data_IF_189519139050
#
_entry.id   IF_189519139050
#
_cell.length_a   1.000
_cell.length_b   1.000
_cell.length_c   1.000
_cell.angle_alpha   90.00
_cell.angle_beta   90.00
_cell.angle_gamma   90.00
#
_symmetry.space_group_name_H-M   'P 1'
#
loop_
_entity.id
_entity.type
_entity.pdbx_description
1 polymer ?
#
# COMPACT_ATOMS: atom_id res chain seq x y z
N UNK A 1 9.42 -3.26 13.55
CA UNK A 1 10.21 -1.71 13.36
C UNK A 1 9.86 -1.24 11.94
N UNK A 2 9.07 -0.11 11.52
CA UNK A 2 9.39 0.45 10.05
C UNK A 2 10.75 0.93 9.89
N UNK A 3 11.74 0.21 9.40
CA UNK A 3 12.69 1.11 9.44
C UNK A 3 13.41 1.40 7.97
N UNK A 4 13.20 2.69 7.57
CA UNK A 4 13.31 3.16 5.72
C UNK A 4 14.82 2.85 5.35
N UNK A 5 15.74 3.36 6.54
CA UNK A 5 17.57 2.46 6.32
C UNK A 5 17.53 1.24 6.51
N UNK A 6 16.62 0.07 6.60
CA UNK A 6 17.02 -1.70 6.56
C UNK A 6 16.10 -1.72 5.60
N UNK A 7 15.23 -1.13 5.33
CA UNK A 7 14.40 -1.28 3.77
C UNK A 7 14.82 -0.97 2.63
N UNK A 8 15.91 0.27 2.30
CA UNK A 8 16.97 0.76 1.59
C UNK A 8 18.04 -0.35 1.39
N UNK A 9 18.71 -0.51 2.17
CA UNK A 9 19.84 -1.47 2.60
C UNK A 9 19.77 -2.94 1.85
N UNK A 10 18.15 -3.40 2.57
CA UNK A 10 17.91 -4.75 1.80
C UNK A 10 17.68 -4.48 -0.06
N UNK A 11 16.86 -3.20 -0.34
CA UNK A 11 16.65 -3.00 -1.53
C UNK A 11 18.02 -2.96 -2.41
N UNK A 12 19.02 -2.14 -1.56
CA UNK A 12 20.41 -1.55 -2.57
C UNK A 12 21.23 -3.22 -2.59
N UNK A 13 21.08 -3.85 -1.50
CA UNK A 13 22.03 -5.58 -1.69
C UNK A 13 21.01 -6.11 -2.87
N UNK A 14 19.91 -6.20 -3.03
CA UNK A 14 19.04 -6.75 -3.99
C UNK A 14 19.24 -5.70 -5.59
N UNK A 15 19.27 -5.12 -5.98
CA UNK A 15 18.97 -4.31 -6.88
C UNK A 15 19.75 -3.32 -7.37
N UNK A 16 20.99 -2.97 -6.55
CA UNK A 16 21.70 -1.78 -6.88
C UNK A 16 23.14 -2.29 -8.27
N UNK A 17 22.87 -2.86 -8.53
CA UNK A 17 23.47 -3.67 -9.71
C UNK A 17 22.60 -3.49 -11.14
N UNK A 18 21.16 -3.39 -11.02
CA UNK A 18 20.05 -3.16 -11.85
C UNK A 18 18.81 -2.14 -11.37
N UNK A 19 19.13 -1.04 -10.93
CA UNK A 19 17.70 -1.00 -10.70
C UNK A 19 16.31 -1.02 -11.16
N UNK A 20 17.07 -1.40 -12.99
CA UNK A 20 15.53 -1.49 -13.95
C UNK A 20 15.27 -2.77 -12.97
N UNK A 21 15.59 -3.98 -12.67
CA UNK A 21 14.84 -4.88 -12.60
C UNK A 21 13.76 -4.60 -11.21
N UNK A 22 14.20 -3.74 -10.01
CA UNK A 22 13.14 -3.80 -9.45
C UNK A 22 11.38 -2.82 -9.76
N UNK A 23 11.44 -1.95 -11.04
CA UNK A 23 10.44 -1.70 -11.59
C UNK A 23 9.88 -3.13 -12.34
N UNK A 24 10.31 -3.28 -13.01
CA UNK A 24 9.91 -4.74 -14.25
C UNK A 24 9.59 -5.80 -12.98
N UNK A 25 10.06 -5.89 -11.88
CA UNK A 25 9.50 -6.65 -10.33
C UNK A 25 7.94 -5.90 -10.23
N UNK A 26 7.97 -4.90 -9.87
CA UNK A 26 6.79 -4.05 -9.87
C UNK A 26 5.50 -4.49 -11.12
N UNK A 27 6.02 -4.49 -12.39
CA UNK A 27 4.84 -4.40 -13.05
C UNK A 27 4.79 -5.62 -13.36
N UNK A 28 5.77 -7.37 -13.09
CA UNK A 28 5.25 -8.24 -13.14
C UNK A 28 4.08 -8.19 -12.17
N UNK A 29 4.45 -7.74 -11.08
CA UNK A 29 3.12 -7.70 -9.78
C UNK A 29 1.98 -7.13 -9.91
N UNK A 30 1.79 -6.42 -11.24
CA UNK A 30 0.68 -5.38 -11.86
C UNK A 30 0.78 -4.87 -10.71
N UNK A 31 1.67 -3.98 -9.97
CA UNK A 31 1.16 -2.97 -9.06
C UNK A 31 0.87 -1.92 -9.46
N UNK A 32 0.20 -0.89 -8.82
CA UNK A 32 -0.35 0.32 -9.55
C UNK A 32 -1.93 -0.07 -10.85
N UNK A 33 -2.20 -0.94 -10.90
CA UNK A 33 -3.22 -1.38 -11.46
C UNK A 33 -4.35 -1.23 -10.60
N UNK A 34 -5.72 -0.97 -11.53
CA UNK A 34 -6.15 -0.45 -12.55
C UNK A 34 -5.52 0.87 -13.17
N UNK A 35 -5.36 0.88 -14.70
CA UNK A 35 -5.43 2.21 -15.42
C UNK A 35 -6.41 2.67 -15.45
N UNK A 36 -8.01 2.12 -15.41
CA UNK A 36 -9.19 2.86 -15.28
C UNK A 36 -10.39 1.91 -14.58
N UNK A 37 -11.40 2.19 -14.36
CA UNK A 37 -12.68 2.01 -13.28
C UNK A 37 -13.69 2.43 -13.89
N UNK A 38 -14.72 1.36 -14.54
CA UNK A 38 -15.77 1.46 -14.96
C UNK A 38 -16.77 2.39 -14.06
N UNK A 39 -16.99 3.38 -14.33
CA UNK A 39 -17.97 4.35 -13.31
C UNK A 39 -17.15 5.70 -12.46
N UNK A 40 -15.72 5.34 -12.60
CA UNK A 40 -14.59 6.17 -12.07
C UNK A 40 -14.20 7.01 -13.03
N UNK A 41 -14.47 8.35 -13.37
CA UNK A 41 -14.15 9.49 -14.30
C UNK A 41 -12.35 9.76 -13.27
N UNK A 42 -11.37 10.00 -14.38
CA UNK A 42 -10.18 10.34 -14.41
C UNK A 42 -9.00 9.48 -13.18
N UNK A 43 -9.49 8.25 -13.47
CA UNK A 43 -8.02 7.58 -12.65
C UNK A 43 -7.11 7.66 -13.29
N UNK A 44 -5.83 7.91 -13.27
CA UNK A 44 -4.73 8.14 -13.92
C UNK A 44 -3.90 6.70 -13.60
N UNK A 45 -3.19 6.52 -14.88
CA UNK A 45 -2.82 5.41 -14.61
C UNK A 45 -1.25 5.72 -13.62
N UNK A 46 -0.76 4.61 -12.71
CA UNK A 46 0.20 4.63 -11.92
C UNK A 46 1.08 5.16 -12.29
N UNK A 47 2.48 6.18 -12.15
CA UNK A 47 3.80 6.49 -12.86
C UNK A 47 4.72 6.30 -11.45
N UNK A 48 5.95 5.96 -12.38
CA UNK A 48 7.25 5.69 -11.49
C UNK A 48 8.46 6.59 -12.13
N UNK A 49 8.92 6.98 -11.35
CA UNK A 49 10.48 7.67 -11.62
C UNK A 49 10.91 6.40 -12.08
N UNK A 50 11.67 6.02 -13.18
CA UNK A 50 12.45 4.69 -13.37
C UNK A 50 14.02 5.21 -13.65
N UNK A 51 15.29 4.25 -13.84
CA UNK A 51 16.12 5.06 -14.50
C UNK A 51 16.11 5.19 -15.94
N UNK A 52 14.99 4.65 -16.72
CA UNK A 52 15.15 5.44 -18.24
C UNK A 52 14.37 6.43 -18.34
N UNK A 53 13.93 7.57 -17.26
CA UNK A 53 13.20 8.23 -17.34
C UNK A 53 14.64 9.96 -17.15
N UNK A 54 14.36 10.87 -17.56
CA UNK A 54 15.56 11.74 -17.49
C UNK A 54 15.86 12.44 -16.25
N UNK A 55 14.98 12.83 -15.64
CA UNK A 55 14.86 12.83 -14.09
C UNK A 55 15.63 12.04 -12.85
N UNK A 56 15.84 11.01 -13.91
CA UNK A 56 16.24 9.80 -12.54
C UNK A 56 18.33 9.96 -12.36
N UNK A 57 18.02 10.24 -11.04
CA UNK A 57 19.34 10.46 -10.06
C UNK A 57 20.00 9.29 -9.24
N UNK A 58 21.76 9.62 -8.73
CA UNK A 58 21.80 8.68 -8.37
C UNK A 58 20.92 8.32 -7.15
N UNK A 59 20.16 9.47 -6.33
CA UNK A 59 19.52 8.94 -4.72
C UNK A 59 18.27 8.60 -5.32
N UNK A 60 17.75 8.61 -6.28
CA UNK A 60 16.45 8.04 -6.77
C UNK A 60 16.08 6.74 -6.56
N UNK A 61 16.58 5.64 -6.30
CA UNK A 61 16.16 4.01 -6.11
C UNK A 61 15.91 4.25 -4.72
N UNK A 62 17.04 5.23 -3.91
CA UNK A 62 17.00 5.20 -2.31
C UNK A 62 15.41 5.24 -1.88
N UNK A 63 14.81 6.46 -2.58
CA UNK A 63 13.32 7.44 -2.20
C UNK A 63 12.72 6.10 -2.68
N UNK A 64 12.99 5.54 -4.42
CA UNK A 64 11.95 4.63 -4.43
C UNK A 64 11.65 3.39 -4.01
N UNK A 65 12.34 3.20 -3.47
CA UNK A 65 12.56 1.53 -2.37
C UNK A 65 11.32 1.86 -1.13
N UNK A 66 11.38 3.01 -1.08
CA UNK A 66 10.26 3.51 0.64
C UNK A 66 9.31 4.10 0.04
N UNK A 67 8.93 4.09 -1.30
CA UNK A 67 7.70 4.70 -1.71
C UNK A 67 7.48 6.54 -2.52
N UNK A 68 8.87 7.10 -2.11
CA UNK A 68 8.91 8.04 -3.34
C UNK A 68 9.03 7.78 -4.55
N UNK A 69 9.33 9.01 -5.12
CA UNK A 69 9.06 8.84 -7.08
C UNK A 69 8.02 8.12 -7.33
N UNK A 70 7.04 8.30 -7.05
CA UNK A 70 5.83 7.22 -7.81
C UNK A 70 4.44 7.99 -7.34
N UNK A 71 3.45 8.03 -7.89
CA UNK A 71 2.02 8.45 -8.35
C UNK A 71 1.38 7.14 -8.08
N UNK A 72 0.81 6.62 -6.83
CA UNK A 72 -0.36 5.13 -6.82
C UNK A 72 -1.63 5.63 -6.63
N UNK A 73 -2.87 5.86 -7.21
CA UNK A 73 -3.66 6.41 -5.88
C UNK A 73 -4.59 5.66 -5.21
N UNK A 74 -5.34 5.55 -3.96
CA UNK A 74 -5.68 4.91 -2.84
C UNK A 74 -5.85 3.67 -3.44
N UNK A 75 -6.92 3.80 -4.76
CA UNK A 75 -7.60 2.54 -5.14
C UNK A 75 -6.66 1.40 -5.39
N UNK A 76 -5.57 1.90 -6.44
CA UNK A 76 -4.73 1.27 -6.77
C UNK A 76 -3.79 0.29 -6.00
N UNK A 77 -3.74 1.14 -4.61
CA UNK A 77 -2.76 0.43 -3.45
C UNK A 77 -3.79 -0.32 -2.94
N UNK A 78 -4.90 -0.02 -2.69
CA UNK A 78 -6.41 -1.17 -2.04
C UNK A 78 -6.33 -2.35 -2.91
N UNK A 79 -6.24 -2.48 -4.36
CA UNK A 79 -6.44 -3.23 -5.35
C UNK A 79 -5.07 -4.22 -4.98
N UNK A 80 -3.99 -4.04 -4.94
CA UNK A 80 -2.93 -4.55 -4.26
C UNK A 80 -3.08 -5.22 -3.43
N UNK A 81 -3.45 -4.61 -2.15
CA UNK A 81 -3.68 -5.29 -0.99
C UNK A 81 -4.84 -6.23 -1.05
N UNK A 82 -6.06 -6.23 -1.51
CA UNK A 82 -6.83 -6.99 -2.08
C UNK A 82 -6.44 -8.22 -2.76
N UNK A 83 -5.23 -8.01 -3.92
CA UNK A 83 -4.56 -9.40 -4.41
C UNK A 83 -3.64 -10.08 -3.40
N UNK A 84 -3.22 -9.54 -2.19
CA UNK A 84 -2.50 -10.58 -1.12
C UNK A 84 -3.55 -10.59 -0.52
N UNK A 85 -4.29 -10.67 0.09
CA UNK A 85 -6.04 -11.06 0.80
C UNK A 85 -6.38 -12.15 0.23
N UNK A 86 -6.19 -11.95 -1.35
CA UNK A 86 -7.19 -13.13 -2.24
C UNK A 86 -5.76 -14.37 -2.65
N UNK A 87 -4.79 -14.65 -2.34
CA UNK A 87 -3.76 -15.37 -2.30
C UNK A 87 -3.14 -14.94 -3.56
N UNK A 88 -2.92 -13.61 -3.37
CA UNK A 88 -2.02 -13.27 -5.08
C UNK A 88 -2.90 -13.27 -6.21
N UNK A 89 -4.52 -13.53 -5.99
CA UNK A 89 -4.53 -13.22 -7.39
C UNK A 89 -4.98 -11.87 -7.50
N UNK A 90 -5.19 -10.80 -8.56
CA UNK A 90 -5.47 -9.60 -8.49
C UNK A 90 -6.65 -9.78 -9.46
N UNK A 91 -7.57 -8.98 -9.04
CA UNK A 91 -8.88 -8.51 -9.44
C UNK A 91 -9.43 -7.18 -9.61
N UNK A 92 -9.86 -6.79 -10.62
CA UNK A 92 -10.03 -5.45 -10.85
C UNK A 92 -11.07 -4.96 -9.84
N UNK A 93 -11.22 -3.46 -9.32
CA UNK A 93 -12.34 -3.21 -8.42
C UNK A 93 -13.76 -3.06 -9.56
N UNK A 94 -14.43 -2.67 -8.98
CA UNK A 94 -16.03 -2.42 -9.51
C UNK A 94 -16.99 -2.08 -8.47
N UNK A 95 -17.64 -1.05 -9.54
CA UNK A 95 -18.47 -0.14 -9.07
C UNK A 95 -19.79 -1.18 -8.58
N UNK A 96 -20.51 -1.26 -9.92
CA UNK A 96 -21.39 -2.43 -10.14
C UNK A 96 -20.90 -3.73 -10.43
N UNK A 97 -22.30 -4.52 -9.84
CA UNK A 97 -21.57 -6.38 -10.14
C UNK A 97 -22.39 -6.52 -11.20
N UNK A 98 -20.77 -6.91 -11.76
CA UNK A 98 -20.17 -7.17 -13.28
C UNK A 98 -19.71 -8.55 -13.61
N UNK A 99 -19.29 -9.36 -14.68
CA UNK A 99 -18.45 -10.57 -14.42
C UNK A 99 -17.14 -10.09 -14.12
N UNK A 100 -16.72 -11.07 -13.16
CA UNK A 100 -15.41 -10.51 -12.56
C UNK A 100 -13.46 -10.54 -13.81
N UNK A 101 -13.47 -9.56 -13.55
CA UNK A 101 -12.05 -9.57 -14.15
C UNK A 101 -11.00 -9.42 -13.71
N UNK A 102 -9.84 -10.73 -14.26
CA UNK A 102 -8.29 -10.96 -13.34
C UNK A 102 -7.93 -9.94 -14.14
N UNK A 103 -7.10 -8.85 -13.33
CA UNK A 103 -5.45 -8.54 -13.49
C UNK A 103 -4.42 -9.05 -13.97
N UNK A 104 -4.48 -10.19 -12.91
CA UNK A 104 -3.22 -10.78 -12.85
C UNK A 104 -3.76 -11.92 -11.86
N UNK A 105 -3.41 -13.22 -12.45
CA UNK A 105 -3.41 -14.61 -12.29
C UNK A 105 -3.13 -14.54 -11.06
N UNK A 106 -1.95 -14.57 -10.22
CA UNK A 106 -0.56 -14.55 -9.66
C UNK A 106 0.65 -13.51 -9.43
N UNK A 107 0.38 -12.67 -8.50
CA UNK A 107 0.84 -11.56 -8.56
C UNK A 107 2.74 -11.96 -7.90
N UNK A 108 2.52 -12.65 -7.23
CA UNK A 108 3.92 -13.36 -6.32
C UNK A 108 3.24 -14.89 -6.41
N UNK A 109 4.64 -15.76 -5.60
CA UNK A 109 4.78 -17.20 -5.69
C UNK A 109 3.91 -17.18 -4.41
N UNK A 110 2.98 -17.86 -3.98
CA UNK A 110 2.10 -18.37 -2.71
C UNK A 110 3.37 -18.91 -1.19
N UNK A 111 4.63 -18.84 -1.48
CA UNK A 111 5.36 -18.59 0.06
C UNK A 111 5.76 -17.26 -0.14
N UNK A 112 5.88 -16.48 -0.86
CA UNK A 112 5.95 -14.83 -0.66
C UNK A 112 4.63 -14.44 -0.14
N UNK A 113 3.52 -14.52 -0.79
CA UNK A 113 2.36 -14.20 -0.22
C UNK A 113 2.23 -14.70 0.84
N UNK A 114 2.17 -15.87 1.58
CA UNK A 114 1.99 -16.42 2.85
C UNK A 114 3.14 -15.94 3.78
N UNK A 115 4.47 -15.33 3.45
CA UNK A 115 5.20 -14.50 4.31
C UNK A 115 5.09 -13.15 4.32
N UNK A 116 4.41 -12.50 3.20
CA UNK A 116 3.53 -10.98 3.38
C UNK A 116 2.28 -11.30 4.42
N UNK A 117 1.52 -12.08 3.97
CA UNK A 117 0.49 -12.34 4.81
C UNK A 117 0.59 -12.45 6.73
N UNK A 118 1.99 -12.88 6.96
CA UNK A 118 2.10 -13.14 8.11
C UNK A 118 2.52 -11.73 8.75
N UNK A 119 3.67 -11.33 8.13
CA UNK A 119 4.19 -9.83 8.16
C UNK A 119 2.89 -8.51 8.10
N UNK A 120 2.39 -9.11 7.87
CA UNK A 120 0.84 -7.55 7.59
C UNK A 120 0.25 -7.77 8.74
N UNK A 121 -0.16 -9.30 9.84
CA UNK A 121 -0.77 -9.49 10.42
C UNK A 121 -0.26 -9.02 11.73
N UNK A 122 1.43 -9.36 12.47
CA UNK A 122 2.68 -8.52 13.15
C UNK A 122 2.65 -7.57 12.69
N UNK A 123 2.67 -6.55 11.59
CA UNK A 123 2.29 -5.10 12.29
C UNK A 123 1.05 -4.42 12.69
N UNK A 124 -0.28 -5.51 12.67
CA UNK A 124 -1.23 -4.91 13.92
C UNK A 124 -1.04 -5.77 15.34
N UNK A 125 -0.60 -6.71 15.32
CA UNK A 125 -0.65 -7.07 16.60
C UNK A 125 0.66 -6.65 17.37
N UNK A 126 1.98 -6.67 16.89
CA UNK A 126 3.14 -5.90 17.76
C UNK A 126 4.08 -5.01 16.69
N UNK A 127 3.06 -4.52 15.39
CA UNK A 127 4.11 -3.35 14.65
C UNK A 127 3.42 -2.11 15.19
N UNK A 128 4.16 -1.02 14.27
CA UNK A 128 3.04 0.23 14.57
C UNK A 128 1.55 0.45 13.57
N UNK A 129 1.31 -0.39 13.70
CA UNK A 129 -0.37 -0.86 12.96
C UNK A 129 -1.00 -1.05 14.11
N UNK A 130 -0.62 -1.15 15.39
CA UNK A 130 -1.60 -1.89 16.90
C UNK A 130 -2.40 -0.69 16.58
N UNK A 131 -2.98 0.83 16.57
CA UNK A 131 -4.14 1.24 16.78
C UNK A 131 -5.33 0.35 15.18
N UNK A 132 -5.07 -0.19 14.54
CA UNK A 132 -5.85 -0.61 13.01
C UNK A 132 -6.25 -2.29 13.97
N UNK A 133 -5.64 -2.21 15.50
CA UNK A 133 -6.26 -4.22 15.92
C UNK A 133 -7.37 -3.88 17.02
N UNK A 134 -8.40 -5.30 16.04
CA UNK A 134 -9.68 -5.10 16.44
C UNK A 134 -9.33 -6.72 17.89
N UNK A 135 -10.74 -5.75 18.70
CA UNK A 135 -10.74 -7.37 19.46
C UNK A 135 -11.61 -8.37 19.24
N UNK A 136 -11.94 -8.14 17.97
CA UNK A 136 -13.36 -9.17 17.33
C UNK A 136 -13.07 -10.04 16.61
N UNK A 137 -11.93 -9.18 15.31
CA UNK A 137 -11.55 -9.78 14.31
C UNK A 137 -9.69 -9.91 13.87
N UNK A 138 -9.48 -10.81 13.24
CA UNK A 138 -7.88 -10.15 13.39
C UNK A 138 -7.76 -9.26 12.36
N UNK A 139 -7.08 -8.53 11.82
CA UNK A 139 -6.58 -8.04 10.78
C UNK A 139 -5.03 -7.81 10.47
N UNK A 140 -4.89 -7.71 9.69
CA UNK A 140 -3.79 -7.49 8.34
C UNK A 140 -3.90 -6.40 7.86
N UNK A 141 -2.51 -5.87 8.05
CA UNK A 141 -2.46 -4.32 7.22
C UNK A 141 -0.79 -3.82 7.80
N UNK A 142 -1.05 -2.55 7.31
CA UNK A 142 0.31 -1.49 6.94
C UNK A 142 -0.36 -0.42 6.69
N UNK A 143 0.34 0.52 7.52
CA UNK A 143 0.22 2.60 7.60
C UNK A 143 1.06 3.07 6.21
N UNK A 144 0.56 3.64 5.84
CA UNK A 144 1.93 4.99 5.54
C UNK A 144 1.69 6.26 5.66
N UNK A 145 2.76 6.85 5.34
CA UNK A 145 2.66 8.46 5.67
C UNK A 145 3.66 9.51 4.99
N UNK A 146 3.63 9.95 3.86
CA UNK A 146 3.90 10.88 2.64
C UNK A 146 3.74 12.29 2.75
N UNK A 147 4.84 13.23 2.41
CA UNK A 147 4.63 14.11 2.74
C UNK A 147 4.07 14.46 0.80
N UNK A 148 2.96 15.30 0.83
CA UNK A 148 2.30 15.49 -0.06
C UNK A 148 3.11 17.22 -0.94
N UNK A 149 3.28 17.74 -0.22
CA UNK A 149 4.57 19.49 -0.60
C UNK A 149 5.43 19.33 0.14
N UNK A 150 6.53 20.01 -0.64
CA UNK A 150 7.50 20.26 -0.45
C UNK A 150 7.84 21.86 -0.18
N UNK A 151 7.19 22.56 0.99
CA UNK A 151 7.78 23.78 1.70
C UNK A 151 8.77 23.54 2.40
N UNK A 152 9.47 24.16 2.90
CA UNK A 152 11.13 24.92 3.45
C UNK A 152 10.52 24.97 4.89
N UNK A 153 9.36 25.31 5.52
CA UNK A 153 8.03 25.03 6.27
C UNK A 153 7.34 23.72 6.43
N UNK A 154 8.25 22.53 6.96
CA UNK A 154 7.10 22.02 6.97
C UNK A 154 5.83 21.60 8.04
N UNK A 155 6.03 22.82 8.56
CA UNK A 155 4.52 22.59 9.49
C UNK A 155 3.24 22.82 8.81
N UNK A 156 3.50 23.68 7.51
CA UNK A 156 2.37 23.70 6.32
C UNK A 156 2.62 23.20 5.28
N UNK A 157 3.47 21.79 5.20
CA UNK A 157 3.31 20.47 4.62
C UNK A 157 1.73 19.74 4.57
N UNK A 158 1.11 19.33 3.63
CA UNK A 158 0.28 18.44 3.80
C UNK A 158 0.60 17.14 3.50
N UNK A 159 0.20 15.91 4.12
CA UNK A 159 0.56 14.79 4.42
C UNK A 159 -0.50 13.83 3.78
N UNK A 160 -0.46 13.33 3.01
CA UNK A 160 -1.52 11.64 3.69
C UNK A 160 -0.96 10.64 4.50
N UNK A 161 -2.20 10.28 5.37
CA UNK A 161 -1.67 9.72 6.30
C UNK A 161 -2.68 8.20 6.06
N UNK A 162 -1.85 7.20 5.93
CA UNK A 162 -2.80 6.13 5.65
C UNK A 162 -2.77 4.38 6.19
N UNK A 163 -3.83 4.13 6.25
CA UNK A 163 -3.99 2.61 6.66
C UNK A 163 -4.32 1.31 5.64
N UNK A 164 -3.84 0.76 5.25
CA UNK A 164 -4.65 -0.19 4.19
C UNK A 164 -4.73 -1.54 4.62
N UNK A 165 -5.92 -2.54 4.77
CA UNK A 165 -5.59 -3.48 5.50
C UNK A 165 -6.89 -4.14 4.98
N UNK A 166 -6.37 -6.34 5.21
CA UNK A 166 -8.38 -6.31 5.00
C UNK A 166 -8.48 -7.67 6.40
N UNK A 167 -9.40 -8.20 6.47
CA UNK A 167 -10.23 -8.76 7.35
C UNK A 167 -11.17 -9.76 6.59
N UNK A 168 -12.02 -10.53 7.98
CA UNK A 168 -10.71 -11.40 8.53
C UNK A 168 -9.55 -12.17 8.31
N UNK A 169 -8.29 -12.51 8.84
CA UNK A 169 -6.99 -12.88 8.05
C UNK A 169 -7.09 -14.10 7.27
N UNK A 170 -7.97 -14.80 8.06
CA UNK A 170 -7.66 -16.65 7.80
C UNK A 170 -9.03 -16.80 6.17
N UNK A 171 -10.18 -15.71 6.41
CA UNK A 171 -11.17 -15.62 5.57
C UNK A 171 -11.28 -14.79 5.02
N UNK A 172 -10.37 -13.47 4.21
CA UNK A 172 -10.82 -12.41 3.98
C UNK A 172 -12.76 -12.05 3.17
N UNK A 173 -12.87 -10.96 3.70
CA UNK A 173 -14.03 -10.20 3.29
C UNK A 173 -14.02 -8.97 2.76
N UNK A 174 -13.53 -8.37 3.47
CA UNK A 174 -12.96 -7.36 3.32
C UNK A 174 -11.64 -6.26 3.14
N UNK A 175 -11.34 -5.95 2.52
CA UNK A 175 -10.08 -4.89 2.13
C UNK A 175 -10.42 -3.62 1.89
N UNK A 176 -9.89 -3.07 2.96
CA UNK A 176 -10.18 -1.56 3.25
C UNK A 176 -9.00 -0.63 3.40
N UNK A 177 -8.86 0.61 2.67
CA UNK A 177 -7.67 1.77 2.46
C UNK A 177 -8.47 3.20 3.69
N UNK A 178 -8.18 3.79 4.03
CA UNK A 178 -8.34 5.08 5.03
C UNK A 178 -7.14 5.98 4.78
N UNK A 179 -7.44 7.28 3.66
CA UNK A 179 -6.77 8.15 3.47
C UNK A 179 -7.21 9.14 4.05
N UNK A 180 -6.13 10.25 4.83
CA UNK A 180 -6.12 11.45 5.56
C UNK A 180 -5.30 12.42 4.11
N UNK A 181 -5.67 13.56 4.42
CA UNK A 181 -5.14 14.79 3.78
C UNK A 181 -4.91 15.69 5.09
N UNK A 182 -3.67 15.50 5.49
CA UNK A 182 -3.52 16.45 7.03
C UNK A 182 -2.52 17.71 6.91
N UNK A 183 -3.02 18.74 7.16
CA UNK A 183 -2.01 19.62 6.97
C UNK A 183 -1.15 19.78 8.44
N UNK A 184 -0.05 20.21 8.15
CA UNK A 184 1.06 19.80 9.04
C UNK A 184 1.59 19.16 10.04
N UNK A 185 2.14 18.60 11.30
CA UNK A 185 3.02 18.10 12.09
C UNK A 185 1.98 17.98 13.23
N UNK A 186 1.74 16.93 14.02
CA UNK A 186 2.34 15.40 13.64
C UNK A 186 1.15 14.97 12.72
N UNK A 187 2.05 14.11 12.15
CA UNK A 187 0.94 13.23 10.77
C UNK A 187 1.74 11.59 10.58
N UNK A 188 0.71 10.94 11.23
CA UNK A 188 0.49 9.30 11.37
C UNK A 188 -0.52 8.27 10.71
N UNK A 189 -0.15 7.77 9.60
CA UNK A 189 -0.98 6.66 9.24
C UNK A 189 -1.58 5.70 10.12
N UNK A 190 -0.99 5.56 11.12
CA UNK A 190 -0.38 4.02 12.30
C UNK A 190 -1.92 4.75 12.97
N UNK A 191 -1.61 6.05 13.65
CA UNK A 191 -2.55 6.54 14.39
C UNK A 191 -3.83 7.11 14.14
N UNK A 192 -3.55 7.88 13.07
CA UNK A 192 -4.69 8.08 12.61
C UNK A 192 -5.31 7.30 11.87
N UNK A 193 -5.16 7.03 10.67
CA UNK A 193 -6.09 6.13 9.60
C UNK A 193 -6.34 4.72 10.08
N UNK A 194 -5.19 4.36 11.17
CA UNK A 194 -5.43 3.42 11.78
C UNK A 194 -6.61 3.16 13.21
N UNK A 195 -6.81 4.44 13.70
CA UNK A 195 -7.88 4.59 14.15
C UNK A 195 -9.32 4.70 13.51
N UNK A 196 -9.25 5.12 12.54
CA UNK A 196 -10.51 5.22 11.59
C UNK A 196 -10.75 3.41 11.13
N UNK A 197 -10.04 3.61 10.49
CA UNK A 197 -9.66 1.98 10.40
C UNK A 197 -10.31 0.55 11.44
N UNK A 198 -9.83 0.80 12.69
CA UNK A 198 -10.46 0.20 13.68
C UNK A 198 -12.13 0.33 14.04
N UNK A 199 -12.32 1.60 14.00
CA UNK A 199 -13.69 1.68 14.19
C UNK A 199 -14.73 1.08 12.89
N UNK A 200 -13.64 1.15 11.80
CA UNK A 200 -15.05 0.72 10.59
C UNK A 200 -15.33 -0.78 10.61
N UNK A 201 -13.92 -1.58 10.85
CA UNK A 201 -13.99 -3.07 11.60
C UNK A 201 -14.89 -3.65 12.85
N UNK A 202 -15.04 -2.70 14.04
CA UNK A 202 -16.01 -2.92 14.64
C UNK A 202 -17.45 -2.78 13.98
N UNK A 203 -17.62 -1.67 13.22
CA UNK A 203 -19.25 -1.52 12.67
C UNK A 203 -19.76 -2.89 11.79
N UNK A 204 -18.40 -3.41 11.06
CA UNK A 204 -18.54 -4.31 10.05
C UNK A 204 -18.94 -5.80 10.92
N UNK A 205 -18.19 -5.80 12.11
CA UNK A 205 -17.94 -7.03 13.16
C UNK A 205 -18.77 -6.56 14.45
N UNK A 206 -19.99 -6.51 14.49
CA UNK A 206 -20.43 -5.89 15.59
C UNK A 206 -20.40 -6.92 17.19
N UNK A 207 -20.20 -8.50 16.79
CA UNK A 207 -20.24 -9.09 17.78
C UNK A 207 -18.44 -9.74 17.67
#
# INVERSE_FOLDING_TARGET
>A
ASSNIAIYKTMEKAFANNPQSYFDLLANMSYGKPDSITGIANLKPAYFITPKDNNWTKTAFVWSSIGYNQHVSPIQILTFYNAIANNGKMIQPQLYKDSVVVINPQIASRASIDSLKKALVFNVTDGLGQHAKSDKVLVAGMQGTSSLSTNEDRTKDMYAVEFCGYFPTDNPKYSIIVSINKAGLPASGGLMAGDVFKKIVGLLFPY
#
